data_IF_642839073494
#
_entry.id   IF_642839073494
#
_cell.length_a   1.000
_cell.length_b   1.000
_cell.length_c   1.000
_cell.angle_alpha   90.00
_cell.angle_beta   90.00
_cell.angle_gamma   90.00
#
_symmetry.space_group_name_H-M   'P 1'
#
loop_
_entity.id
_entity.type
_entity.pdbx_description
1 polymer ?
#
# COMPACT_ATOMS: atom_id res chain seq x y z
N UNK A 1 -41.37 -62.02 10.31
CA UNK A 1 -40.68 -60.98 10.32
C UNK A 1 -40.21 -60.60 8.65
N UNK A 2 -40.80 -59.47 8.09
CA UNK A 2 -40.64 -59.04 6.62
C UNK A 2 -39.17 -58.36 6.67
N UNK A 3 -38.35 -58.58 5.65
CA UNK A 3 -37.49 -57.33 5.11
C UNK A 3 -38.30 -56.47 3.98
N UNK A 4 -38.42 -55.32 4.10
CA UNK A 4 -38.85 -54.26 3.30
C UNK A 4 -37.32 -53.30 2.23
N UNK A 5 -37.02 -53.63 1.16
CA UNK A 5 -35.59 -53.08 0.57
C UNK A 5 -36.52 -51.62 -0.01
N UNK A 6 -35.78 -50.73 0.77
CA UNK A 6 -35.27 -49.37 0.50
C UNK A 6 -34.58 -48.56 -0.37
N UNK A 7 -34.62 -48.50 -1.66
CA UNK A 7 -34.57 -48.37 -2.63
C UNK A 7 -33.57 -46.51 -2.61
N UNK A 8 -32.36 -46.80 -2.35
CA UNK A 8 -31.79 -44.96 -2.29
C UNK A 8 -31.73 -44.79 -3.67
N UNK A 9 -32.17 -43.46 -3.52
CA UNK A 9 -32.32 -42.50 -5.07
C UNK A 9 -30.99 -41.73 -4.94
N UNK A 10 -29.79 -41.70 -5.77
CA UNK A 10 -28.44 -40.50 -5.32
C UNK A 10 -28.83 -39.08 -5.41
N UNK A 11 -28.55 -38.54 -4.26
CA UNK A 11 -29.09 -36.67 -4.42
C UNK A 11 -27.53 -36.41 -5.27
N UNK A 12 -27.92 -35.50 -6.75
CA UNK A 12 -27.09 -34.84 -7.25
C UNK A 12 -26.37 -33.59 -5.74
N UNK A 13 -25.39 -34.29 -6.01
CA UNK A 13 -24.71 -32.50 -5.14
C UNK A 13 -24.17 -31.47 -6.45
N UNK A 14 -24.71 -30.41 -6.11
CA UNK A 14 -24.96 -29.28 -7.20
C UNK A 14 -23.72 -28.78 -5.79
N UNK A 15 -21.96 -28.44 -6.86
CA UNK A 15 -21.14 -28.09 -6.01
C UNK A 15 -21.59 -26.15 -6.46
N UNK A 16 -21.51 -26.07 -5.04
CA UNK A 16 -21.37 -24.77 -4.71
C UNK A 16 -20.30 -24.04 -6.02
N UNK A 17 -20.32 -23.32 -6.61
CA UNK A 17 -19.44 -21.90 -7.20
C UNK A 17 -19.41 -21.12 -6.25
N UNK A 18 -18.17 -21.43 -6.06
CA UNK A 18 -17.27 -20.13 -4.57
C UNK A 18 -17.13 -18.88 -5.22
N UNK A 19 -18.31 -17.56 -4.63
CA UNK A 19 -17.90 -16.31 -4.90
C UNK A 19 -16.18 -15.93 -4.77
N UNK A 20 -15.44 -15.28 -5.70
CA UNK A 20 -14.54 -14.85 -5.84
C UNK A 20 -15.17 -14.10 -4.66
N UNK A 21 -13.96 -14.20 -3.33
CA UNK A 21 -13.87 -12.84 -2.25
C UNK A 21 -13.64 -11.82 -2.84
N UNK A 22 -14.19 -10.40 -3.38
CA UNK A 22 -13.40 -9.04 -4.04
C UNK A 22 -13.64 -8.90 -2.68
N UNK A 23 -12.09 -8.48 -2.32
CA UNK A 23 -11.85 -7.61 -1.52
C UNK A 23 -11.59 -6.25 -1.81
N UNK A 24 -12.85 -5.30 -1.60
CA UNK A 24 -12.60 -4.01 -1.78
C UNK A 24 -11.64 -3.29 -1.05
N UNK A 25 -10.97 -2.68 -1.50
CA UNK A 25 -10.04 -1.71 -0.47
C UNK A 25 -11.24 -0.90 0.48
N UNK A 26 -11.32 -0.09 1.70
CA UNK A 26 -11.80 1.04 2.46
C UNK A 26 -11.99 2.03 1.43
N UNK A 27 -13.23 2.58 1.61
CA UNK A 27 -13.45 3.91 0.56
C UNK A 27 -12.80 4.94 1.56
N UNK A 28 -12.29 5.79 0.40
CA UNK A 28 -11.88 7.11 1.00
C UNK A 28 -12.81 7.99 1.58
N UNK A 29 -12.46 8.12 3.10
CA UNK A 29 -13.43 8.88 4.05
C UNK A 29 -12.92 10.17 4.62
N UNK A 30 -12.75 11.27 4.39
CA UNK A 30 -12.03 12.34 4.51
C UNK A 30 -12.55 12.44 6.18
N UNK A 31 -11.53 12.39 6.60
CA UNK A 31 -11.55 12.81 8.40
C UNK A 31 -11.10 14.38 8.91
N UNK A 32 -11.87 15.45 8.89
CA UNK A 32 -11.87 17.00 8.63
C UNK A 32 -10.61 17.22 10.09
N UNK A 33 -10.12 16.22 10.98
CA UNK A 33 -9.65 17.35 12.17
C UNK A 33 -7.82 17.49 11.60
N UNK A 34 -7.61 16.34 10.68
CA UNK A 34 -6.85 16.52 9.39
C UNK A 34 -6.33 17.22 8.84
N UNK A 35 -7.64 17.74 7.97
CA UNK A 35 -7.82 18.67 6.83
C UNK A 35 -7.26 20.03 7.43
N UNK A 36 -6.32 20.27 7.85
CA UNK A 36 -5.88 21.42 8.80
C UNK A 36 -4.36 21.71 8.35
N UNK A 37 -3.85 22.91 7.46
CA UNK A 37 -2.62 23.20 7.36
C UNK A 37 -2.34 24.67 8.08
N UNK A 38 -0.26 24.89 8.43
CA UNK A 38 -0.38 26.43 8.54
C UNK A 38 1.03 26.62 7.75
N UNK A 39 0.39 27.27 6.38
CA UNK A 39 1.06 27.72 5.28
C UNK A 39 2.31 28.65 5.76
N UNK A 40 1.70 28.94 6.54
CA UNK A 40 2.88 30.03 7.60
C UNK A 40 4.35 29.58 7.80
N UNK A 41 4.52 28.57 8.24
CA UNK A 41 5.27 27.62 8.82
C UNK A 41 6.23 27.13 8.02
N UNK A 42 7.31 27.66 7.84
CA UNK A 42 8.81 27.19 7.56
C UNK A 42 9.50 25.99 7.74
N UNK A 43 8.83 25.55 9.17
CA UNK A 43 9.48 24.67 9.68
C UNK A 43 9.54 23.20 8.70
N UNK A 44 10.78 22.51 8.76
CA UNK A 44 10.78 21.37 8.13
C UNK A 44 11.18 20.03 9.16
N UNK A 45 10.51 18.90 8.96
CA UNK A 45 10.40 17.53 9.87
C UNK A 45 11.50 16.79 8.97
N UNK A 46 12.81 16.44 9.94
CA UNK A 46 13.69 15.77 10.11
C UNK A 46 13.28 14.08 9.96
N UNK A 47 13.72 13.60 8.56
CA UNK A 47 13.17 11.94 8.10
C UNK A 47 15.09 11.20 8.13
N UNK A 48 15.74 12.02 8.59
CA UNK A 48 16.96 11.01 8.52
C UNK A 48 17.04 9.92 9.29
N UNK A 49 16.39 9.85 10.52
CA UNK A 49 16.70 8.22 10.75
C UNK A 49 15.78 7.56 10.09
N UNK A 50 14.98 7.72 9.54
CA UNK A 50 14.42 6.78 8.24
C UNK A 50 14.92 6.51 6.88
N UNK A 51 15.60 7.49 7.06
CA UNK A 51 16.79 7.38 5.50
C UNK A 51 17.67 6.93 5.97
N UNK A 52 18.16 6.76 7.08
CA UNK A 52 19.44 5.90 7.56
C UNK A 52 18.95 4.23 7.12
N UNK A 53 17.80 4.01 7.60
CA UNK A 53 17.50 2.81 7.82
C UNK A 53 17.15 2.18 6.10
N UNK A 54 16.21 3.66 5.60
CA UNK A 54 16.13 2.80 4.17
C UNK A 54 17.68 2.52 3.63
N UNK A 55 18.62 3.43 3.36
CA UNK A 55 19.64 3.50 3.37
C UNK A 55 20.78 2.02 3.28
N UNK A 56 20.41 1.19 4.45
CA UNK A 56 20.67 0.55 4.87
C UNK A 56 20.55 -1.04 4.57
N UNK A 57 18.91 -1.28 4.62
CA UNK A 57 18.35 -2.32 4.45
C UNK A 57 17.52 -2.68 2.98
N UNK A 58 17.43 -1.13 2.20
CA UNK A 58 16.76 -1.60 0.98
C UNK A 58 18.01 -1.92 -0.24
N UNK A 59 17.10 -2.68 -0.58
CA UNK A 59 18.25 -3.24 -1.98
C UNK A 59 17.46 -3.28 -3.06
N UNK A 60 17.71 -2.43 -4.43
CA UNK A 60 17.47 -2.27 -5.17
C UNK A 60 18.04 -3.74 -6.20
N UNK A 61 16.83 -4.46 -6.91
CA UNK A 61 16.83 -5.75 -7.77
C UNK A 61 15.89 -5.87 -8.73
N UNK A 62 16.53 -5.55 -10.03
CA UNK A 62 15.98 -5.34 -11.10
C UNK A 62 14.76 -4.36 -10.94
N UNK A 63 13.51 -4.82 -10.98
CA UNK A 63 12.19 -3.80 -10.85
C UNK A 63 11.99 -3.80 -9.57
N UNK A 64 12.54 -4.29 -8.65
CA UNK A 64 12.20 -4.33 -7.47
C UNK A 64 12.67 -3.72 -5.89
N UNK A 65 12.22 -3.13 -5.31
CA UNK A 65 12.65 -2.57 -3.86
C UNK A 65 12.51 -2.97 -2.79
N UNK A 66 13.77 -4.20 -2.14
CA UNK A 66 12.98 -4.76 -1.35
C UNK A 66 13.35 -5.01 -0.47
N UNK A 67 12.78 -4.78 1.11
CA UNK A 67 13.63 -4.87 2.21
C UNK A 67 13.98 -5.76 3.17
N UNK A 68 15.59 -6.17 3.30
CA UNK A 68 15.97 -6.41 3.96
C UNK A 68 15.69 -7.23 5.74
N UNK A 69 14.32 -7.52 5.94
CA UNK A 69 14.22 -7.68 7.44
C UNK A 69 14.95 -8.35 8.64
N UNK A 70 15.59 -9.68 7.99
CA UNK A 70 16.34 -10.62 8.17
C UNK A 70 17.88 -9.64 8.66
N UNK A 71 18.03 -8.77 8.20
CA UNK A 71 19.71 -8.12 8.74
C UNK A 71 19.25 -6.58 10.00
N UNK A 72 18.15 -6.51 9.61
CA UNK A 72 17.84 -5.39 10.99
C UNK A 72 18.85 -5.94 12.32
N UNK A 73 19.61 -5.11 12.37
CA UNK A 73 19.57 -5.14 14.11
C UNK A 73 19.28 -4.40 15.07
N UNK A 74 19.33 -5.33 16.12
CA UNK A 74 18.64 -4.28 17.18
C UNK A 74 18.72 -3.10 17.66
N UNK A 75 19.97 -2.29 17.29
CA UNK A 75 20.48 -1.00 17.31
C UNK A 75 19.33 -0.04 16.65
N UNK A 76 18.89 -0.77 15.42
CA UNK A 76 18.51 -0.21 13.94
C UNK A 76 16.99 -0.18 13.97
N UNK A 77 16.93 -1.22 14.58
CA UNK A 77 15.44 -1.64 15.00
C UNK A 77 14.27 -0.57 16.08
N UNK A 78 15.90 -0.34 16.94
CA UNK A 78 15.61 0.57 18.14
C UNK A 78 15.93 2.20 17.21
N UNK A 79 16.52 2.31 16.27
CA UNK A 79 16.92 3.90 15.64
C UNK A 79 15.15 4.25 14.72
N UNK A 80 14.60 2.80 14.42
CA UNK A 80 13.11 3.47 13.80
C UNK A 80 12.14 3.44 14.39
N UNK A 81 12.17 2.96 15.93
CA UNK A 81 11.28 3.36 16.76
C UNK A 81 11.30 4.57 17.43
N UNK A 82 12.78 4.94 17.76
CA UNK A 82 13.17 6.41 18.05
C UNK A 82 12.20 7.31 16.91
N UNK A 83 12.69 7.25 15.49
CA UNK A 83 11.68 8.04 14.41
C UNK A 83 10.81 7.75 14.79
N UNK A 84 9.64 7.11 15.47
CA UNK A 84 8.27 7.18 15.24
C UNK A 84 7.52 7.82 16.15
N UNK A 85 8.76 7.34 17.41
CA UNK A 85 8.16 8.35 18.49
C UNK A 85 8.65 9.93 18.71
N UNK A 86 9.45 10.18 17.78
CA UNK A 86 9.57 11.78 17.67
C UNK A 86 8.72 12.29 16.55
N UNK A 87 8.48 11.27 15.59
CA UNK A 87 7.36 12.06 14.27
C UNK A 87 5.77 11.93 15.33
N UNK A 88 5.40 11.01 15.82
CA UNK A 88 4.09 10.90 16.45
C UNK A 88 3.63 11.91 17.87
N UNK A 89 4.60 12.32 18.36
CA UNK A 89 4.71 13.50 18.71
C UNK A 89 4.65 14.35 18.48
N UNK A 90 5.01 15.28 17.23
CA UNK A 90 4.65 16.39 16.33
C UNK A 90 3.31 16.79 15.77
N UNK A 91 2.50 17.31 15.99
CA UNK A 91 1.15 17.63 15.58
C UNK A 91 1.52 18.39 14.43
N UNK A 92 1.18 17.41 12.97
CA UNK A 92 1.46 17.67 11.83
C UNK A 92 0.18 18.95 11.55
N UNK A 93 -0.89 19.43 11.65
CA UNK A 93 -1.70 20.45 11.85
C UNK A 93 -0.99 21.71 12.29
N UNK A 94 0.52 21.80 12.52
CA UNK A 94 1.14 23.10 12.62
C UNK A 94 1.83 23.52 11.54
N UNK A 95 2.22 21.74 10.75
CA UNK A 95 2.68 22.28 9.36
C UNK A 95 2.37 22.84 8.22
N UNK A 96 3.04 22.91 7.04
CA UNK A 96 2.49 23.36 5.65
C UNK A 96 1.78 21.85 4.82
N UNK A 97 0.94 22.18 4.74
CA UNK A 97 0.14 20.65 3.75
C UNK A 97 1.01 20.15 2.61
N UNK A 98 2.70 20.63 1.93
CA UNK A 98 3.51 19.79 1.51
C UNK A 98 4.02 19.19 2.44
N UNK A 99 4.86 19.89 3.66
CA UNK A 99 5.29 18.97 4.74
C UNK A 99 4.53 17.73 5.68
N UNK A 100 2.93 18.21 5.44
CA UNK A 100 2.41 17.33 6.19
C UNK A 100 2.28 15.76 5.15
N UNK A 101 2.21 15.90 3.53
CA UNK A 101 2.57 14.74 3.36
C UNK A 101 3.59 14.08 2.88
N UNK A 102 4.63 14.66 3.45
CA UNK A 102 5.90 13.93 3.41
C UNK A 102 5.43 13.18 4.91
N UNK A 103 4.74 13.69 6.18
CA UNK A 103 4.96 13.52 7.36
C UNK A 103 4.18 12.04 7.00
N UNK A 104 3.00 11.85 6.44
CA UNK A 104 1.91 10.74 6.68
C UNK A 104 2.44 9.75 5.37
N UNK A 105 3.22 9.94 4.55
CA UNK A 105 3.61 9.01 3.83
C UNK A 105 4.96 8.45 4.45
N UNK A 106 5.71 9.28 5.22
CA UNK A 106 6.99 8.81 5.52
C UNK A 106 6.27 7.76 6.93
N UNK A 107 5.60 8.16 7.64
CA UNK A 107 4.84 7.62 8.84
C UNK A 107 3.91 5.90 8.50
N UNK A 108 3.38 6.50 7.48
CA UNK A 108 2.22 4.74 7.08
C UNK A 108 3.60 3.77 6.73
N UNK A 109 4.51 3.94 5.87
CA UNK A 109 5.95 3.13 5.27
C UNK A 109 7.01 3.08 6.25
N UNK A 110 7.05 3.69 7.69
CA UNK A 110 7.93 3.43 8.64
C UNK A 110 7.23 2.06 9.81
N UNK A 111 6.04 2.89 9.82
CA UNK A 111 4.88 1.93 10.57
C UNK A 111 4.70 0.46 10.21
N UNK A 112 4.87 0.66 8.63
CA UNK A 112 4.38 -1.07 7.85
C UNK A 112 5.56 -1.61 8.06
N UNK A 113 6.76 -1.47 8.00
CA UNK A 113 7.86 -1.76 8.35
C UNK A 113 8.33 -2.17 9.67
N UNK A 114 8.08 -1.26 10.43
CA UNK A 114 8.05 -1.88 12.04
C UNK A 114 7.72 -2.97 12.28
N UNK A 115 5.86 -3.21 11.72
CA UNK A 115 5.05 -4.29 12.31
C UNK A 115 5.56 -5.43 11.57
N UNK A 116 6.16 -5.00 10.77
CA UNK A 116 7.20 -6.48 9.94
C UNK A 116 7.88 -6.88 10.42
N UNK A 117 8.87 -5.94 11.24
CA UNK A 117 10.04 -6.23 12.25
C UNK A 117 9.74 -6.46 13.63
N UNK A 118 8.40 -6.69 13.69
CA UNK A 118 8.06 -6.92 15.40
C UNK A 118 7.33 -8.43 15.31
N UNK A 119 7.15 -8.66 14.12
CA UNK A 119 6.20 -10.14 13.84
C UNK A 119 7.27 -11.16 13.35
N UNK A 120 8.80 -10.59 12.55
CA UNK A 120 9.55 -10.79 11.95
C UNK A 120 10.15 -12.49 12.73
N UNK A 121 9.70 -13.90 11.57
CA UNK A 121 10.03 -14.05 9.87
C UNK A 121 8.49 -14.19 10.13
N UNK A 122 8.08 -13.31 9.63
CA UNK A 122 6.56 -14.15 8.43
C UNK A 122 6.56 -13.81 7.06
N UNK A 123 6.22 -14.58 6.39
CA UNK A 123 6.15 -15.02 5.15
C UNK A 123 5.30 -13.66 4.08
N UNK A 124 4.11 -12.86 5.33
CA UNK A 124 3.24 -11.74 4.34
C UNK A 124 2.91 -11.01 5.10
N UNK A 125 2.87 -9.45 5.18
CA UNK A 125 1.89 -9.35 5.83
C UNK A 125 0.34 -9.47 6.31
N UNK A 126 -0.38 -10.04 5.44
CA UNK A 126 -1.92 -10.77 6.10
C UNK A 126 -1.63 -11.34 7.11
N UNK A 127 -0.70 -11.84 7.33
CA UNK A 127 -0.20 -13.00 8.37
C UNK A 127 -0.52 -12.47 9.81
N UNK A 128 -0.31 -11.12 10.19
CA UNK A 128 -0.35 -10.40 11.04
C UNK A 128 -2.00 -9.80 11.38
N UNK A 129 -1.98 -9.19 12.55
CA UNK A 129 -3.37 -9.07 13.33
C UNK A 129 -3.59 -10.48 14.15
N UNK A 130 -4.87 -10.73 14.62
CA UNK A 130 -5.70 -11.13 15.12
C UNK A 130 -6.18 -12.48 14.40
N UNK A 131 -6.40 -13.56 14.98
CA UNK A 131 -6.72 -15.38 14.27
C UNK A 131 -7.76 -15.00 13.14
N UNK A 132 -8.49 -13.98 12.59
CA UNK A 132 -9.56 -13.61 11.62
C UNK A 132 -9.52 -12.70 10.91
N UNK A 133 -8.30 -11.68 11.30
CA UNK A 133 -8.24 -10.46 10.52
C UNK A 133 -6.91 -10.67 9.06
N UNK A 134 -7.29 -10.18 8.09
CA UNK A 134 -6.57 -10.13 6.89
C UNK A 134 -5.54 -9.06 7.05
N UNK A 135 -4.97 -8.58 7.87
CA UNK A 135 -3.03 -8.13 8.13
C UNK A 135 -3.80 -6.91 9.12
N UNK A 136 -2.63 -6.42 9.51
CA UNK A 136 -3.06 -4.89 10.93
C UNK A 136 -3.56 -4.23 10.31
N UNK A 137 -4.02 -4.06 9.17
CA UNK A 137 -4.61 -2.55 9.07
C UNK A 137 -5.54 -1.76 10.09
N UNK A 138 -6.25 -2.42 10.79
CA UNK A 138 -7.18 -1.84 11.41
C UNK A 138 -6.49 -1.75 13.02
N UNK A 139 -5.59 -2.51 13.42
CA UNK A 139 -4.81 -2.32 14.62
C UNK A 139 -4.52 -0.72 14.71
N UNK A 140 -4.23 -0.67 16.08
CA UNK A 140 -3.96 0.81 16.38
C UNK A 140 -2.24 0.98 16.47
N UNK A 141 -1.59 1.35 15.63
CA UNK A 141 -0.36 1.81 15.52
C UNK A 141 0.31 2.80 15.41
N UNK A 142 -0.66 4.07 16.14
CA UNK A 142 -0.07 5.11 16.40
C UNK A 142 -1.10 6.33 17.27
N UNK A 143 -0.59 7.08 17.89
CA UNK A 143 -1.71 7.90 18.68
C UNK A 143 -0.64 9.68 18.43
N UNK A 144 -1.56 10.49 17.73
CA UNK A 144 -1.07 11.84 17.47
C UNK A 144 -2.23 12.44 17.54
N UNK A 145 -1.92 13.80 18.28
CA UNK A 145 -2.62 14.80 18.60
C UNK A 145 -3.52 14.16 19.56
N UNK A 146 -3.91 13.14 20.34
CA UNK A 146 -4.83 12.77 20.90
C UNK A 146 -5.74 11.05 20.07
N UNK A 147 -5.50 11.45 19.54
CA UNK A 147 -6.30 10.27 18.19
C UNK A 147 -5.67 9.17 17.92
N UNK A 148 -6.34 8.11 17.97
CA UNK A 148 -5.31 6.13 17.94
C UNK A 148 -5.98 6.59 16.66
N UNK A 149 -5.09 5.88 15.49
CA UNK A 149 -4.64 5.85 14.02
C UNK A 149 -4.41 4.45 13.64
N UNK A 150 -4.76 4.11 12.66
CA UNK A 150 -4.65 2.41 12.04
C UNK A 150 -3.88 2.80 10.39
N UNK A 151 -3.35 2.05 9.91
CA UNK A 151 -2.68 2.09 8.64
C UNK A 151 -3.87 2.80 7.74
N UNK A 152 -4.90 1.92 7.42
CA UNK A 152 -5.73 2.09 7.26
C UNK A 152 -6.94 3.61 7.32
N UNK A 153 -6.65 4.18 8.78
CA UNK A 153 -7.18 5.71 8.86
C UNK A 153 -5.90 6.48 7.97
N UNK A 154 -4.47 6.54 8.32
CA UNK A 154 -3.71 7.09 7.69
C UNK A 154 -3.58 7.35 6.01
N UNK A 155 -4.09 6.09 5.55
CA UNK A 155 -4.04 5.73 3.96
C UNK A 155 -6.00 6.49 3.41
N UNK A 156 -6.65 6.11 4.14
CA UNK A 156 -8.07 6.05 3.63
C UNK A 156 -8.84 7.06 4.31
N UNK A 157 -8.32 7.94 4.84
CA UNK A 157 -9.06 8.72 5.76
C UNK A 157 -8.12 10.47 5.86
N UNK A 158 -6.99 9.80 5.61
CA UNK A 158 -6.21 11.72 5.44
C UNK A 158 -5.58 11.48 4.29
N UNK A 159 -4.76 10.51 3.97
CA UNK A 159 -3.77 10.61 2.28
C UNK A 159 -4.33 10.84 1.31
N UNK A 160 -5.78 9.78 1.13
CA UNK A 160 -6.43 9.92 -0.40
C UNK A 160 -7.12 10.85 -0.23
N UNK A 161 -8.12 11.43 0.49
CA UNK A 161 -9.35 12.34 0.32
C UNK A 161 -8.43 13.76 0.90
N UNK A 162 -7.56 14.25 1.48
CA UNK A 162 -6.90 15.36 1.56
C UNK A 162 -6.29 15.84 0.61
N UNK A 163 -5.88 14.97 -0.59
CA UNK A 163 -4.71 15.60 -1.70
C UNK A 163 -5.24 14.70 -2.79
N UNK A 164 -5.92 13.92 -2.81
CA UNK A 164 -6.88 13.44 -3.97
C UNK A 164 -6.08 13.39 -5.41
N UNK A 165 -5.00 12.61 -5.25
CA UNK A 165 -3.88 12.31 -5.84
C UNK A 165 -3.77 10.89 -5.86
N UNK A 166 -4.31 10.18 -7.53
CA UNK A 166 -4.19 8.72 -7.42
C UNK A 166 -2.75 8.13 -7.14
N UNK A 167 -1.68 9.07 -7.74
CA UNK A 167 -0.21 8.55 -7.37
C UNK A 167 0.51 8.17 -5.83
N UNK A 168 -0.51 8.59 -4.64
CA UNK A 168 -0.24 8.32 -3.39
C UNK A 168 -0.28 6.54 -3.13
N UNK A 169 -1.07 6.26 -3.98
CA UNK A 169 -1.14 4.05 -4.31
C UNK A 169 0.61 4.06 -4.46
N UNK A 170 1.39 4.61 -5.08
CA UNK A 170 3.26 4.19 -5.64
C UNK A 170 3.72 4.78 -4.45
N UNK A 171 3.21 5.74 -3.41
CA UNK A 171 4.08 5.75 -2.58
C UNK A 171 3.66 5.39 -1.25
N UNK A 172 3.23 4.52 -1.15
CA UNK A 172 2.45 3.62 0.42
C UNK A 172 3.25 2.09 -0.14
N UNK A 173 3.97 1.87 0.65
CA UNK A 173 4.19 -0.02 0.29
C UNK A 173 3.58 -0.43 1.64
N UNK A 174 2.81 -1.58 1.31
CA UNK A 174 2.48 -2.44 2.11
C UNK A 174 3.17 -3.76 2.45
N UNK A 175 4.91 -3.71 2.35
CA UNK A 175 5.40 -4.74 2.94
C UNK A 175 4.90 -5.96 1.92
N UNK A 176 4.43 -5.85 0.55
CA UNK A 176 4.10 -7.33 -0.32
C UNK A 176 5.20 -6.72 -1.73
N UNK A 177 5.55 -8.11 -2.16
CA UNK A 177 5.88 -7.80 -3.48
C UNK A 177 5.37 -7.57 -4.49
N UNK A 178 4.31 -7.58 -4.40
CA UNK A 178 2.82 -6.81 -5.62
C UNK A 178 2.54 -5.05 -5.07
N UNK A 179 3.53 -5.01 -4.14
CA UNK A 179 2.68 -3.69 -3.74
C UNK A 179 3.63 -2.48 -4.55
N UNK A 180 3.86 -1.44 -4.74
CA UNK A 180 4.56 -0.67 -5.25
C UNK A 180 5.99 -0.09 -4.31
N UNK A 181 6.80 0.13 -5.25
CA UNK A 181 8.41 0.18 -4.34
C UNK A 181 8.17 1.23 -2.73
N UNK A 182 8.93 0.62 -2.57
CA UNK A 182 9.75 2.08 -1.59
C UNK A 182 10.23 2.36 -1.78
N UNK A 183 10.23 3.54 -1.54
CA UNK A 183 11.20 4.77 -2.03
C UNK A 183 12.44 4.75 -1.62
N UNK A 184 13.67 4.90 -2.12
CA UNK A 184 14.81 4.94 -1.46
C UNK A 184 15.23 6.24 -0.79
N UNK A 185 14.58 7.26 -1.13
CA UNK A 185 14.68 8.16 -0.28
C UNK A 185 13.12 8.98 0.67
N UNK A 186 13.54 9.28 1.78
CA UNK A 186 12.27 10.05 2.93
C UNK A 186 11.69 11.07 2.07
N UNK A 187 10.42 10.77 2.55
CA UNK A 187 9.48 11.96 1.19
C UNK A 187 9.34 13.26 2.10
N UNK A 188 10.13 14.49 1.59
CA UNK A 188 10.30 15.66 2.08
C UNK A 188 9.26 16.81 1.16
N UNK A 189 9.00 18.19 2.17
CA UNK A 189 8.17 19.20 1.49
C UNK A 189 8.57 19.03 -0.14
N UNK A 190 10.01 18.89 -0.29
CA UNK A 190 10.65 19.62 -1.55
C UNK A 190 10.93 18.46 -2.52
N UNK A 191 10.91 17.22 -2.35
CA UNK A 191 11.21 16.34 -2.90
C UNK A 191 9.68 15.67 -3.32
N UNK A 192 8.63 15.24 -2.29
CA UNK A 192 7.31 15.08 -2.87
C UNK A 192 7.09 14.34 -4.50
N UNK A 193 6.61 15.71 -5.00
CA UNK A 193 6.16 15.87 -6.78
C UNK A 193 7.49 15.08 -7.13
N UNK A 194 8.80 14.73 -7.32
CA UNK A 194 9.20 14.17 -8.22
C UNK A 194 9.29 12.47 -7.42
N UNK A 195 9.42 12.44 -6.21
CA UNK A 195 8.93 11.46 -5.76
C UNK A 195 7.52 10.44 -5.98
N UNK A 196 6.89 10.89 -6.41
CA UNK A 196 5.71 10.39 -6.92
C UNK A 196 5.51 10.16 -8.53
N UNK A 197 5.76 11.54 -8.99
CA UNK A 197 6.42 10.80 -10.89
C UNK A 197 7.09 9.53 -10.45
N UNK A 198 8.22 9.44 -9.90
CA UNK A 198 9.51 8.28 -9.97
C UNK A 198 8.68 6.98 -10.09
N UNK A 199 8.06 6.94 -8.53
CA UNK A 199 6.97 5.87 -8.50
C UNK A 199 6.23 5.31 -9.30
N UNK A 200 4.95 6.41 -9.81
CA UNK A 200 4.26 6.40 -10.77
C UNK A 200 4.72 5.43 -12.01
N UNK A 201 5.65 6.33 -12.41
CA UNK A 201 6.88 5.56 -13.59
C UNK A 201 7.17 4.23 -13.16
N UNK A 202 7.61 4.18 -12.37
CA UNK A 202 8.41 2.56 -11.64
C UNK A 202 7.62 1.73 -11.66
N UNK A 203 6.21 2.34 -11.06
CA UNK A 203 5.17 1.27 -11.09
C UNK A 203 4.40 0.43 -12.43
N UNK A 204 3.92 1.95 -13.18
CA UNK A 204 2.94 1.62 -14.29
C UNK A 204 4.09 0.53 -15.40
N UNK A 205 5.34 1.00 -15.56
CA UNK A 205 6.59 0.05 -16.23
C UNK A 205 6.72 -1.47 -15.76
N UNK A 206 6.69 -1.24 -14.71
CA UNK A 206 6.97 -2.80 -14.41
C UNK A 206 6.18 -3.85 -14.32
N UNK A 207 6.33 -5.59 -14.52
CA UNK A 207 5.37 -6.61 -14.17
C UNK A 207 4.21 -6.98 -13.28
N UNK A 208 4.74 -6.45 -12.35
CA UNK A 208 3.56 -6.04 -11.16
C UNK A 208 2.58 -4.93 -11.06
N UNK A 209 2.94 -3.59 -11.96
CA UNK A 209 1.99 -2.64 -12.38
C UNK A 209 0.91 -3.06 -13.30
N UNK A 210 1.96 -3.34 -14.40
CA UNK A 210 1.32 -3.56 -15.92
C UNK A 210 1.74 -4.04 -16.74
N UNK A 211 2.01 -5.29 -17.59
CA UNK A 211 2.44 -6.47 -18.46
C UNK A 211 1.46 -6.82 -19.37
N UNK A 212 2.11 -7.18 -20.24
CA UNK A 212 1.33 -7.48 -21.67
C UNK A 212 1.85 -8.65 -22.12
N UNK A 213 1.15 -10.12 -22.05
CA UNK A 213 1.21 -11.05 -22.62
C UNK A 213 0.31 -11.73 -23.91
N UNK A 214 0.67 -11.32 -25.49
CA UNK A 214 -0.34 -11.43 -26.48
C UNK A 214 -1.73 -10.70 -26.12
N UNK A 215 -2.57 -11.52 -26.46
CA UNK A 215 -4.01 -10.86 -25.69
C UNK A 215 -4.26 -10.41 -24.07
N UNK A 216 -3.76 -10.67 -23.94
CA UNK A 216 -3.97 -10.41 -21.76
C UNK A 216 -3.39 -9.50 -21.68
N UNK A 217 -4.05 -8.41 -21.29
CA UNK A 217 -3.07 -7.26 -20.14
C UNK A 217 -3.18 -8.10 -18.74
N UNK A 218 -2.35 -7.79 -18.24
CA UNK A 218 -1.95 -8.44 -16.60
C UNK A 218 -2.25 -6.50 -15.89
N UNK A 219 -2.89 -6.83 -15.21
CA UNK A 219 -2.67 -5.13 -14.16
C UNK A 219 -2.65 -5.74 -13.15
N UNK A 220 -2.24 -4.75 -11.75
CA UNK A 220 -1.97 -4.85 -10.59
C UNK A 220 -3.56 -4.61 -9.84
N UNK A 221 -4.13 -5.73 -8.83
CA UNK A 221 -5.13 -5.47 -7.97
C UNK A 221 -5.33 -4.43 -7.42
N UNK A 222 -4.65 -3.33 -7.39
CA UNK A 222 -4.33 -1.94 -6.44
C UNK A 222 -5.52 -1.00 -7.60
N UNK A 223 -5.32 -1.30 -9.39
CA UNK A 223 -6.62 -0.83 -10.15
C UNK A 223 -8.05 -1.45 -10.37
N UNK A 224 -8.35 -2.51 -9.36
CA UNK A 224 -9.56 -2.94 -8.81
C UNK A 224 -10.04 -2.51 -7.84
N UNK A 225 -9.26 -2.59 -6.80
CA UNK A 225 -8.97 -2.17 -5.00
C UNK A 225 -9.52 -0.73 -5.20
N UNK A 226 -9.34 0.06 -5.68
CA UNK A 226 -8.66 1.21 -5.56
C UNK A 226 -9.09 2.03 -7.17
N UNK A 227 -10.10 1.38 -7.67
CA UNK A 227 -9.97 1.93 -9.49
C UNK A 227 -10.90 3.46 -9.52
N UNK A 228 -11.71 3.79 -8.31
CA UNK A 228 -12.41 5.01 -8.09
C UNK A 228 -11.11 6.31 -7.87
N UNK A 229 -10.20 6.02 -7.76
CA UNK A 229 -8.77 6.96 -7.69
C UNK A 229 -8.47 7.00 -8.86
N UNK A 230 -8.47 6.27 -9.36
CA UNK A 230 -7.96 6.23 -10.91
C UNK A 230 -9.00 6.44 -12.08
N UNK A 231 -10.41 6.31 -11.94
CA UNK A 231 -10.72 6.62 -13.15
C UNK A 231 -12.43 5.91 -12.71
N UNK A 232 -13.51 6.46 -13.67
CA UNK A 232 -14.65 6.03 -13.27
C UNK A 232 -14.96 4.59 -14.04
N UNK A 233 -14.65 4.39 -14.68
CA UNK A 233 -14.48 3.05 -15.53
C UNK A 233 -12.88 2.57 -15.96
N UNK A 234 -12.65 1.25 -16.43
CA UNK A 234 -12.03 0.74 -17.08
C UNK A 234 -10.96 1.48 -17.96
N UNK A 235 -11.49 2.18 -18.85
CA UNK A 235 -11.00 2.92 -20.08
C UNK A 235 -10.02 4.28 -19.19
N UNK A 236 -11.18 4.71 -18.75
CA UNK A 236 -10.22 6.05 -18.00
C UNK A 236 -8.89 5.65 -16.69
N UNK A 237 -9.17 3.96 -15.96
CA UNK A 237 -8.12 3.32 -15.36
C UNK A 237 -7.10 3.06 -16.42
N UNK A 238 -7.03 2.97 -17.56
CA UNK A 238 -6.03 2.19 -18.40
C UNK A 238 -5.43 3.94 -19.14
N UNK A 239 -5.90 4.54 -19.66
CA UNK A 239 -5.60 6.20 -19.62
C UNK A 239 -4.80 6.47 -18.24
N UNK A 240 -5.12 6.70 -17.13
CA UNK A 240 -4.46 7.64 -16.05
C UNK A 240 -2.86 6.24 -15.67
N UNK A 241 -2.88 5.26 -16.37
CA UNK A 241 -1.72 3.73 -16.21
C UNK A 241 -0.82 4.78 -17.37
N UNK A 242 -1.34 5.14 -18.58
CA UNK A 242 -0.79 5.74 -19.62
C UNK A 242 -0.37 7.09 -19.47
N UNK A 243 -0.68 7.70 -18.63
CA UNK A 243 0.00 8.46 -18.01
C UNK A 243 1.21 8.63 -17.63
N UNK A 244 2.32 7.79 -17.29
CA UNK A 244 3.08 7.81 -16.71
C UNK A 244 3.90 6.29 -17.49
N UNK A 245 3.40 5.22 -18.12
CA UNK A 245 3.72 4.32 -18.99
C UNK A 245 4.48 4.76 -20.00
N UNK A 246 5.63 4.31 -20.32
CA UNK A 246 6.92 4.46 -21.28
C UNK A 246 6.42 3.26 -22.38
N UNK A 247 5.39 2.27 -21.98
CA UNK A 247 5.37 1.14 -22.92
C UNK A 247 4.03 1.12 -24.41
N UNK A 248 3.74 0.62 -24.55
CA UNK A 248 2.46 0.54 -25.50
C UNK A 248 1.32 0.75 -24.73
N UNK A 249 0.48 2.01 -25.19
CA UNK A 249 -0.63 2.44 -25.01
C UNK A 249 -1.58 0.93 -24.32
N UNK A 250 -2.40 1.32 -23.55
CA UNK A 250 -3.30 0.40 -23.08
C UNK A 250 -4.97 1.11 -23.08
N UNK A 251 -4.89 2.41 -23.25
CA UNK A 251 -6.04 3.31 -23.31
C UNK A 251 -6.74 2.58 -25.24
N UNK A 252 -7.86 1.54 -25.17
CA UNK A 252 -8.93 1.28 -26.03
C UNK A 252 -8.09 -0.48 -25.96
N UNK A 253 -7.71 -0.53 -25.37
CA UNK A 253 -7.66 -2.28 -25.16
C UNK A 253 -8.61 -3.09 -25.60
N UNK A 254 -8.67 -4.22 -26.35
CA UNK A 254 -9.75 -4.69 -26.27
C UNK A 254 -9.84 -6.45 -25.92
N UNK A 255 -8.28 -7.06 -25.90
CA UNK A 255 -7.87 -8.45 -25.06
C UNK A 255 -8.70 -8.36 -24.04
N UNK A 256 -8.03 -9.61 -23.13
CA UNK A 256 -8.40 -10.14 -22.00
C UNK A 256 -7.67 -8.94 -20.88
N UNK A 257 -8.59 -8.55 -19.64
CA UNK A 257 -7.87 -7.74 -18.53
C UNK A 257 -7.78 -9.36 -17.31
N UNK A 258 -6.84 -9.03 -16.64
CA UNK A 258 -6.43 -9.82 -15.36
C UNK A 258 -6.28 -8.95 -14.73
N UNK A 259 -6.28 -9.47 -13.41
CA UNK A 259 -5.78 -8.57 -11.98
C UNK A 259 -4.74 -9.37 -11.09
N UNK A 260 -3.87 -9.13 -11.35
CA UNK A 260 -2.76 -10.00 -10.15
C UNK A 260 -2.20 -9.01 -8.91
N UNK A 261 -2.01 -9.60 -7.95
CA UNK A 261 -1.27 -9.20 -6.74
C UNK A 261 -0.48 -10.32 -5.91
N UNK A 262 0.91 -9.85 -5.83
CA UNK A 262 2.00 -11.02 -4.87
C UNK A 262 1.64 -10.49 -3.32
N UNK A 263 1.68 -11.28 -2.65
CA UNK A 263 1.08 -10.90 -1.00
C UNK A 263 2.15 -11.29 -0.14
N UNK A 264 3.18 -11.84 -1.04
CA UNK A 264 4.73 -12.07 -0.53
C UNK A 264 5.46 -11.22 -0.36
N UNK A 265 6.20 -11.43 1.09
CA UNK A 265 7.09 -10.47 1.78
C UNK A 265 8.13 -9.57 0.73
N UNK A 266 8.06 -7.83 0.35
CA UNK A 266 8.80 -7.81 0.02
C UNK A 266 10.53 -7.50 0.15
N UNK A 267 10.86 -8.90 0.50
CA UNK A 267 12.19 -9.69 0.78
C UNK A 267 13.36 -9.71 -0.19
N UNK A 268 15.07 -10.00 -0.05
CA UNK A 268 15.40 -10.42 -0.71
C UNK A 268 15.32 -12.31 -0.84
#
# INVERSE_FOLDING_TARGET
MKPIFALLRPLLLIAFLSPAVVFAAPKSDLWPIWDKSNESNSASIDHGHWQKILDRYLLEKGQHNLFNYSAVSPADKALLSQYLTNLTALDPRNYSKAEQFAYWVNLYNALTVQLILDEYPVKSITKLGGFLSFGPWDDEVAKIAGQSLTLNDIEHRILRPIWNDSRIHYAVNCASLGCPNLATTAFSADNSEGLLEAASKQFTNSNKGASIDGNTLTLSSIYDWYGVDFGNNEQEILKAIDQHRDGSKLEGWKGKIKYDYDWSLNQP
#
